data_IF_935231213125
#
_entry.id   IF_935231213125
#
_cell.length_a   1.000
_cell.length_b   1.000
_cell.length_c   1.000
_cell.angle_alpha   90.00
_cell.angle_beta   90.00
_cell.angle_gamma   90.00
#
_symmetry.space_group_name_H-M   'P 1'
#
loop_
_entity.id
_entity.type
_entity.pdbx_description
1 polymer ?
#
# COMPACT_ATOMS: atom_id res chain seq x y z
N UNK A 1 -2.82 -25.51 -15.24
CA UNK A 1 -2.06 -26.73 -15.37
C UNK A 1 -1.89 -27.49 -13.86
N UNK A 2 -1.69 -28.68 -14.02
CA UNK A 2 -1.35 -29.83 -13.42
C UNK A 2 0.13 -30.09 -13.22
N UNK A 3 0.42 -30.01 -11.60
CA UNK A 3 2.09 -30.25 -11.53
C UNK A 3 1.89 -31.12 -10.43
N UNK A 4 2.87 -31.89 -10.03
CA UNK A 4 3.59 -32.79 -8.58
C UNK A 4 4.27 -32.47 -8.24
N UNK A 5 4.47 -31.74 -6.51
CA UNK A 5 5.93 -31.39 -5.92
C UNK A 5 5.69 -32.15 -4.96
N UNK A 6 6.83 -32.10 -3.89
CA UNK A 6 7.26 -32.70 -2.40
C UNK A 6 6.96 -31.33 -1.83
N UNK A 7 6.28 -31.15 -0.90
CA UNK A 7 6.43 -30.64 0.35
C UNK A 7 5.90 -30.68 1.34
N UNK A 8 6.67 -29.73 2.64
CA UNK A 8 6.49 -30.52 3.97
C UNK A 8 5.18 -30.04 4.42
N UNK A 9 4.35 -31.11 5.18
CA UNK A 9 2.88 -31.07 5.56
C UNK A 9 3.06 -30.05 6.59
N UNK A 10 3.62 -29.74 7.33
CA UNK A 10 3.67 -28.50 8.68
C UNK A 10 3.91 -27.32 7.87
N UNK A 11 4.31 -26.91 6.96
CA UNK A 11 4.36 -25.73 6.44
C UNK A 11 3.22 -25.28 5.63
N UNK A 12 2.58 -27.05 4.59
CA UNK A 12 1.59 -26.31 4.31
C UNK A 12 0.33 -26.42 5.42
N UNK A 13 0.07 -27.04 6.21
CA UNK A 13 -0.73 -26.62 7.25
C UNK A 13 -0.98 -25.36 7.65
N UNK A 14 0.77 -24.70 8.42
CA UNK A 14 0.91 -23.49 8.37
C UNK A 14 0.35 -22.35 7.18
N UNK A 15 0.51 -22.26 6.39
CA UNK A 15 0.07 -21.66 5.48
C UNK A 15 -1.55 -21.29 5.07
N UNK A 16 -2.41 -22.67 5.19
CA UNK A 16 -3.66 -23.01 5.27
C UNK A 16 -4.24 -22.21 6.51
N UNK A 17 -3.75 -22.44 7.79
CA UNK A 17 -4.12 -21.89 8.85
C UNK A 17 -3.80 -20.38 8.96
N UNK A 18 -2.97 -19.40 8.11
CA UNK A 18 -2.74 -18.32 7.63
C UNK A 18 -3.29 -17.64 6.76
N UNK A 19 -3.68 -18.22 6.26
CA UNK A 19 -4.17 -17.45 4.59
C UNK A 19 -6.10 -17.86 4.88
N UNK A 20 -6.48 -18.75 5.63
CA UNK A 20 -7.87 -19.23 5.82
C UNK A 20 -8.76 -20.27 4.53
N UNK A 21 -7.19 -21.18 3.59
CA UNK A 21 -7.60 -21.39 2.24
C UNK A 21 -8.58 -22.60 2.65
N UNK A 22 -9.22 -23.11 2.14
CA UNK A 22 -9.89 -24.76 2.11
C UNK A 22 -9.66 -25.93 1.87
N UNK A 23 -8.26 -25.68 0.65
CA UNK A 23 -7.56 -26.58 0.17
C UNK A 23 -6.57 -26.18 0.02
N UNK A 24 -5.59 -27.25 -0.37
CA UNK A 24 -3.99 -27.56 -0.11
C UNK A 24 -3.68 -26.57 -1.54
N UNK A 25 -4.55 -26.98 -2.79
CA UNK A 25 -3.99 -26.22 -3.87
C UNK A 25 -4.03 -24.91 -3.78
N UNK A 26 -5.38 -24.16 -3.41
CA UNK A 26 -6.00 -22.66 -2.98
C UNK A 26 -4.77 -22.04 -2.10
N UNK A 27 -4.19 -22.76 -0.95
CA UNK A 27 -3.45 -22.46 -0.14
C UNK A 27 -1.78 -22.19 -1.11
N UNK A 28 -1.64 -23.33 -1.73
CA UNK A 28 -0.27 -23.16 -2.13
C UNK A 28 -0.15 -21.83 -3.42
N UNK A 29 -1.86 -21.79 -4.33
CA UNK A 29 -1.84 -20.63 -5.34
C UNK A 29 -1.63 -19.19 -4.49
N UNK A 30 -2.16 -19.39 -3.30
CA UNK A 30 -2.07 -17.78 -2.21
C UNK A 30 -0.81 -17.56 -2.09
N UNK A 31 -0.12 -18.32 -1.55
CA UNK A 31 1.97 -18.72 -0.86
C UNK A 31 2.03 -18.36 -2.26
N UNK A 32 2.08 -18.37 -3.52
CA UNK A 32 3.20 -18.32 -4.76
C UNK A 32 2.86 -17.00 -5.04
N UNK A 33 1.42 -16.64 -5.36
CA UNK A 33 1.01 -15.28 -5.73
C UNK A 33 1.23 -14.30 -4.80
N UNK A 34 1.29 -14.21 -3.66
CA UNK A 34 1.50 -13.35 -2.41
C UNK A 34 3.41 -13.14 -2.31
N UNK A 35 3.74 -13.75 -2.77
CA UNK A 35 5.56 -14.14 -2.68
C UNK A 35 5.97 -13.14 -3.84
N UNK A 36 5.30 -13.45 -4.57
CA UNK A 36 5.68 -12.44 -6.22
C UNK A 36 4.95 -11.02 -6.00
N UNK A 37 4.13 -11.05 -5.29
CA UNK A 37 3.37 -9.88 -5.69
C UNK A 37 4.23 -9.04 -4.29
N UNK A 38 5.23 -9.53 -3.26
CA UNK A 38 5.94 -9.04 -2.22
C UNK A 38 7.04 -8.49 -3.04
N UNK A 39 7.45 -9.49 -3.88
CA UNK A 39 8.53 -8.99 -4.54
C UNK A 39 8.29 -7.59 -5.20
N UNK A 40 7.50 -8.15 -6.34
CA UNK A 40 7.14 -6.36 -6.85
C UNK A 40 7.22 -5.64 -6.41
N UNK A 41 6.20 -5.52 -5.37
CA UNK A 41 6.17 -4.13 -4.43
C UNK A 41 7.64 -4.04 -4.04
N UNK A 42 8.73 -4.63 -3.48
CA UNK A 42 9.70 -4.46 -3.06
C UNK A 42 10.36 -3.88 -3.89
N UNK A 43 10.27 -4.41 -5.48
CA UNK A 43 11.10 -4.03 -6.72
C UNK A 43 11.01 -2.16 -6.98
N UNK A 44 9.29 -2.23 -7.15
CA UNK A 44 8.62 -0.83 -7.67
C UNK A 44 9.23 0.53 -6.20
N UNK A 45 8.92 0.00 -4.81
CA UNK A 45 9.37 0.55 -4.02
C UNK A 45 10.85 0.85 -4.02
N UNK A 46 12.13 0.27 -4.36
CA UNK A 46 13.41 0.25 -4.33
C UNK A 46 13.94 1.44 -5.62
N UNK A 47 12.98 1.47 -6.71
CA UNK A 47 13.42 2.18 -7.23
C UNK A 47 13.12 3.95 -7.13
N UNK A 48 12.26 3.70 -6.24
CA UNK A 48 12.10 5.56 -5.81
C UNK A 48 11.01 6.06 -6.49
N UNK A 49 11.01 7.46 -6.73
CA UNK A 49 10.00 8.04 -7.67
C UNK A 49 10.98 8.96 -8.12
N UNK A 50 12.29 8.41 -8.63
CA UNK A 50 12.61 9.93 -9.32
C UNK A 50 12.87 10.94 -9.07
N UNK A 51 12.43 11.55 -8.00
CA UNK A 51 12.37 12.78 -7.59
C UNK A 51 13.51 13.44 -6.54
N UNK A 52 13.45 14.07 -6.06
CA UNK A 52 14.46 14.80 -4.97
C UNK A 52 13.69 14.66 -4.14
N UNK A 53 14.60 14.86 -2.80
CA UNK A 53 13.62 15.80 -1.57
C UNK A 53 12.53 16.72 -2.10
N UNK A 54 13.43 17.63 -2.70
CA UNK A 54 12.95 19.14 -2.89
C UNK A 54 11.64 19.23 -3.99
N UNK A 55 11.85 18.47 -4.95
CA UNK A 55 11.04 18.24 -5.89
C UNK A 55 9.92 17.47 -5.51
N UNK A 56 9.64 16.44 -4.85
CA UNK A 56 8.65 16.11 -4.12
C UNK A 56 8.01 17.19 -3.13
N UNK A 57 8.41 17.56 -2.33
CA UNK A 57 8.29 18.93 -1.54
C UNK A 57 7.20 20.19 -2.39
N UNK A 58 8.28 20.47 -3.63
CA UNK A 58 7.38 21.23 -4.66
C UNK A 58 6.10 20.42 -5.33
N UNK A 59 6.13 19.34 -5.64
CA UNK A 59 5.03 19.01 -6.68
C UNK A 59 3.76 18.14 -5.29
N UNK A 60 3.35 18.40 -4.15
CA UNK A 60 2.50 18.57 -3.75
C UNK A 60 2.53 19.85 -3.02
N UNK A 61 3.22 20.79 -2.78
CA UNK A 61 3.05 22.11 -2.38
C UNK A 61 1.26 22.94 -2.95
N UNK A 62 0.84 23.17 -2.01
CA UNK A 62 -0.04 23.90 -2.93
C UNK A 62 -0.37 25.67 -3.66
N UNK A 63 -0.50 25.34 -4.75
CA UNK A 63 -0.57 26.23 -5.97
C UNK A 63 -1.55 27.02 -5.86
N UNK A 64 -1.73 28.43 -6.64
CA UNK A 64 -2.45 29.28 -6.63
C UNK A 64 -3.87 28.63 -7.23
N UNK A 65 -4.41 27.58 -8.37
CA UNK A 65 -5.55 26.38 -8.11
C UNK A 65 -6.08 26.07 -7.04
N UNK A 66 -5.35 25.65 -6.14
CA UNK A 66 -5.94 24.94 -4.81
C UNK A 66 -6.46 26.22 -4.23
N UNK A 67 -6.46 27.56 -3.98
CA UNK A 67 -6.76 28.60 -3.40
C UNK A 67 -8.67 28.76 -4.20
N UNK A 68 -9.07 28.41 -5.07
CA UNK A 68 -10.11 28.71 -5.57
C UNK A 68 -11.36 27.24 -5.63
N UNK A 69 -10.52 26.37 -5.31
CA UNK A 69 -11.34 24.70 -5.02
C UNK A 69 -10.25 24.65 -4.06
N UNK A 70 -10.75 24.09 -2.93
CA UNK A 70 -9.92 23.73 -1.81
C UNK A 70 -9.96 22.21 -1.95
N UNK A 71 -8.97 21.09 -3.06
CA UNK A 71 -9.45 19.61 -3.19
C UNK A 71 -8.86 19.76 -1.62
N UNK A 72 -9.82 17.70 -1.75
CA UNK A 72 -10.11 16.90 -1.30
C UNK A 72 -8.51 16.43 -0.22
N UNK A 73 -6.93 17.62 -0.32
CA UNK A 73 -6.03 16.72 0.01
C UNK A 73 -5.95 16.52 1.61
N UNK A 74 -6.78 17.82 2.48
CA UNK A 74 -6.81 17.75 4.07
C UNK A 74 -8.25 17.32 4.38
N UNK A 75 -8.71 15.99 3.35
CA UNK A 75 -10.21 15.18 4.43
C UNK A 75 -9.75 14.98 5.32
N UNK A 76 -8.74 14.32 5.93
CA UNK A 76 -8.82 13.78 7.20
C UNK A 76 -8.22 15.00 8.35
N UNK A 77 -8.51 16.10 8.06
CA UNK A 77 -7.50 17.19 8.91
C UNK A 77 -9.46 17.74 9.51
N UNK A 78 -9.25 17.73 10.59
CA UNK A 78 -10.47 18.23 11.16
C UNK A 78 -11.07 19.85 10.97
N UNK A 79 -11.75 20.06 10.18
CA UNK A 79 -12.42 21.68 9.42
C UNK A 79 -12.18 22.15 10.84
N UNK A 80 -11.68 23.26 10.35
CA UNK A 80 -11.68 24.43 11.70
C UNK A 80 -13.21 25.07 11.14
N UNK A 81 -14.20 25.39 11.95
CA UNK A 81 -15.13 26.39 12.75
C UNK A 81 -14.76 27.58 11.47
N UNK A 82 -15.43 28.22 11.05
CA UNK A 82 -15.63 29.54 10.34
C UNK A 82 -15.39 30.82 11.16
N UNK A 83 -14.27 31.33 11.38
CA UNK A 83 -14.43 32.81 12.07
C UNK A 83 -13.33 32.09 13.43
N UNK A 84 -12.20 31.31 13.56
CA UNK A 84 -11.32 30.63 14.20
C UNK A 84 -9.83 30.44 13.71
N UNK A 85 -9.42 31.60 13.85
CA UNK A 85 -7.35 32.09 12.98
C UNK A 85 -7.13 30.22 14.27
N UNK A 86 -7.12 29.17 13.62
CA UNK A 86 -6.14 28.01 14.01
C UNK A 86 -4.46 28.62 15.01
N UNK A 87 -4.87 28.27 15.71
CA UNK A 87 -3.31 28.63 17.00
C UNK A 87 -2.45 27.98 16.21
N UNK A 88 -1.86 27.98 15.54
CA UNK A 88 -0.22 26.96 15.23
C UNK A 88 0.07 26.55 16.68
N UNK A 89 0.23 25.21 16.86
CA UNK A 89 1.16 24.47 17.16
C UNK A 89 1.95 24.00 16.63
#
# INVERSE_FOLDING_TARGET
MKMTMHIDEDVLDRVMKVTGAKTKTEAVQIALTEMARRHKLKELFSQGLGMTPEQLKAEFAPTAADEFDRPLLNVAEPKTPYGESGSAR
#
